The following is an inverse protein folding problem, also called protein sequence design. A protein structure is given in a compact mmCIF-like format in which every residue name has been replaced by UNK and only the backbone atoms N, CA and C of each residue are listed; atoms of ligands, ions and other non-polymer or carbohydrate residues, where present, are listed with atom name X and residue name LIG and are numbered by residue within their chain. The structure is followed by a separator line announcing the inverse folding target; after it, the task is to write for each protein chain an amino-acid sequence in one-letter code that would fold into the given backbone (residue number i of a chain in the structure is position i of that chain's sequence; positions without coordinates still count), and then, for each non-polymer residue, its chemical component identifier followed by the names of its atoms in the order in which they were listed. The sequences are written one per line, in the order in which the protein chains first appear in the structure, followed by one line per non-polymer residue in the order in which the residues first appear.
data_IF_867549204327
#
_entry.id   IF_867549204327
#
_cell.length_a   1.000
_cell.length_b   1.000
_cell.length_c   1.000
_cell.angle_alpha   90.00
_cell.angle_beta   90.00
_cell.angle_gamma   90.00
#
_symmetry.space_group_name_H-M   'P 1'
#
loop_
_entity.id
_entity.type
_entity.pdbx_description
1 polymer ?
#
# COMPACT_ATOMS: atom_id res chain seq x y z
N UNK A 1 0.35 -13.37 -22.12
CA UNK A 1 -0.43 -12.40 -21.28
C UNK A 1 -1.88 -12.54 -21.75
N UNK A 2 -2.80 -12.96 -21.43
CA UNK A 2 -3.86 -12.78 -21.77
C UNK A 2 -5.05 -11.99 -21.29
N UNK A 3 -5.15 -11.21 -23.05
CA UNK A 3 -6.08 -10.14 -22.77
C UNK A 3 -7.58 -9.65 -21.93
N UNK A 4 -8.08 -10.25 -22.22
CA UNK A 4 -9.55 -11.23 -21.48
C UNK A 4 -8.85 -10.92 -20.42
N UNK A 5 -8.07 -11.82 -19.65
CA UNK A 5 -7.88 -12.00 -18.10
C UNK A 5 -7.29 -10.28 -17.72
N UNK A 6 -6.34 -9.66 -18.26
CA UNK A 6 -5.83 -8.08 -18.00
C UNK A 6 -7.37 -7.02 -17.93
N UNK A 7 -7.96 -7.47 -18.92
CA UNK A 7 -9.66 -6.69 -19.02
C UNK A 7 -10.10 -6.96 -17.51
N UNK A 8 -10.38 -8.49 -17.42
CA UNK A 8 -11.40 -8.91 -16.30
C UNK A 8 -10.96 -8.18 -14.83
N UNK A 9 -9.16 -7.98 -14.31
CA UNK A 9 -8.51 -7.78 -13.58
C UNK A 9 -8.76 -6.49 -13.23
N UNK A 10 -8.64 -5.27 -14.49
CA UNK A 10 -8.70 -3.96 -14.03
C UNK A 10 -10.42 -3.74 -13.82
N UNK A 11 -11.26 -4.58 -14.75
CA UNK A 11 -12.47 -4.05 -13.62
C UNK A 11 -12.75 -4.45 -12.52
N UNK A 12 -12.35 -5.74 -12.05
CA UNK A 12 -12.22 -5.92 -10.76
C UNK A 12 -11.86 -5.29 -10.11
N UNK A 13 -10.30 -4.19 -10.37
CA UNK A 13 -9.25 -3.31 -9.30
C UNK A 13 -11.01 -2.29 -9.29
N UNK A 14 -11.36 -1.62 -10.21
CA UNK A 14 -12.06 -0.24 -10.62
C UNK A 14 -13.13 -0.72 -9.81
N UNK A 15 -13.78 -2.27 -10.05
CA UNK A 15 -15.17 -2.42 -8.72
C UNK A 15 -14.89 -2.12 -7.69
N UNK A 16 -13.65 -2.77 -7.10
CA UNK A 16 -12.97 -2.51 -5.55
C UNK A 16 -12.64 -1.40 -4.98
N UNK A 17 -11.69 -0.73 -5.72
CA UNK A 17 -11.85 1.34 -5.95
C UNK A 17 -13.01 1.85 -5.68
N UNK A 18 -14.05 1.80 -6.31
CA UNK A 18 -15.30 2.36 -6.78
C UNK A 18 -16.00 2.45 -5.35
N UNK A 19 -16.08 0.71 -4.81
CA UNK A 19 -16.45 0.41 -3.58
C UNK A 19 -16.27 1.17 -2.62
N UNK A 20 -14.92 1.22 -2.57
CA UNK A 20 -14.00 1.41 -1.42
C UNK A 20 -13.78 3.22 -1.40
N UNK A 21 -14.00 3.96 -2.42
CA UNK A 21 -14.70 5.29 -2.71
C UNK A 21 -15.82 6.03 -2.17
N UNK A 22 -16.68 5.12 -2.54
CA UNK A 22 -18.48 5.06 -2.34
C UNK A 22 -18.64 4.96 -1.22
N UNK A 23 -17.76 4.41 0.08
CA UNK A 23 -17.72 4.48 1.42
C UNK A 23 -17.73 6.11 1.89
N UNK A 24 -19.05 6.60 2.88
CA UNK A 24 -18.74 7.86 3.31
C UNK A 24 -17.42 8.33 4.20
N UNK A 25 -16.66 7.22 4.45
CA UNK A 25 -15.54 6.99 4.95
C UNK A 25 -14.07 7.46 4.28
N UNK A 26 -14.05 7.33 3.16
CA UNK A 26 -12.85 7.36 2.61
C UNK A 26 -11.65 8.68 3.37
N UNK A 27 -11.74 9.33 3.77
CA UNK A 27 -10.67 10.23 4.23
C UNK A 27 -10.02 9.53 5.76
N UNK A 28 -10.87 8.01 6.22
CA UNK A 28 -9.89 6.81 7.45
C UNK A 28 -9.23 6.38 6.63
N UNK A 29 -8.69 6.53 5.12
CA UNK A 29 -8.01 5.36 4.43
C UNK A 29 -6.84 6.80 4.24
N UNK A 30 -6.94 7.90 4.54
CA UNK A 30 -6.07 8.91 4.77
C UNK A 30 -4.99 9.14 5.71
N UNK A 31 -4.03 9.04 5.86
CA UNK A 31 -2.77 9.11 6.46
C UNK A 31 -1.17 9.92 5.79
N UNK A 32 -0.73 10.74 6.16
CA UNK A 32 -0.01 11.52 5.37
C UNK A 32 1.28 10.53 5.93
N UNK A 33 1.72 10.48 7.24
CA UNK A 33 2.78 9.87 7.54
C UNK A 33 2.91 8.52 7.14
N UNK A 34 1.91 7.75 7.12
CA UNK A 34 1.66 6.33 6.61
C UNK A 34 2.06 6.39 5.21
N UNK A 35 1.35 7.06 4.31
CA UNK A 35 1.80 7.34 3.16
C UNK A 35 3.60 7.63 2.97
N UNK A 36 3.71 8.74 3.31
CA UNK A 36 5.06 9.18 3.17
C UNK A 36 6.34 7.77 3.25
N UNK A 37 6.26 6.96 4.58
CA UNK A 37 6.97 6.20 5.32
C UNK A 37 6.27 4.51 4.03
N UNK A 38 5.55 4.53 3.34
CA UNK A 38 5.58 3.69 2.98
C UNK A 38 6.24 3.86 1.46
N UNK A 39 5.51 4.97 0.99
CA UNK A 39 6.20 5.56 -0.63
C UNK A 39 7.73 6.21 -1.15
N UNK A 40 7.98 7.15 0.18
CA UNK A 40 9.18 7.45 0.02
C UNK A 40 10.16 6.49 -0.27
N UNK A 41 10.47 5.76 0.67
CA UNK A 41 11.70 4.55 0.57
C UNK A 41 11.57 4.11 -1.01
N UNK A 42 10.48 3.82 -1.19
CA UNK A 42 10.20 2.76 -2.31
C UNK A 42 10.59 3.88 -3.84
N UNK A 43 10.11 5.04 -3.91
CA UNK A 43 10.52 6.29 -4.72
C UNK A 43 11.83 6.42 -5.14
N UNK A 44 12.80 6.24 -3.81
CA UNK A 44 13.80 6.76 -3.83
C UNK A 44 14.78 5.44 -4.27
N UNK A 45 14.26 4.04 -4.13
CA UNK A 45 14.87 3.16 -4.43
C UNK A 45 14.81 2.91 -5.80
N UNK A 46 14.18 3.51 -6.60
CA UNK A 46 14.25 3.55 -8.76
C UNK A 46 15.35 4.20 -8.80
N UNK A 47 16.23 5.44 -7.95
CA UNK A 47 17.18 5.99 -8.03
C UNK A 47 18.46 5.70 -8.16
N UNK A 48 18.31 3.93 -7.08
CA UNK A 48 19.74 3.69 -6.47
C UNK A 48 21.12 3.04 -7.77
N UNK A 49 20.08 2.43 -9.26
CA UNK A 49 20.89 1.61 -9.88
C UNK A 49 20.87 2.06 -11.69
N UNK A 50 21.36 2.36 -12.42
CA UNK A 50 20.83 3.03 -13.87
C UNK A 50 20.74 2.05 -14.44
N UNK A 51 20.06 1.60 -15.66
CA UNK A 51 19.91 0.83 -16.83
C UNK A 51 18.94 0.01 -16.39
N UNK A 52 17.84 -0.32 -15.84
CA UNK A 52 17.39 -1.60 -15.60
C UNK A 52 15.88 -1.50 -16.40
N UNK A 53 15.37 -2.50 -16.67
CA UNK A 53 14.11 -2.48 -17.41
C UNK A 53 12.93 -2.12 -16.52
N UNK A 54 11.95 -1.31 -17.12
CA UNK A 54 10.40 -0.99 -16.35
C UNK A 54 10.33 -2.35 -15.72
N UNK A 55 10.24 -3.75 -15.99
CA UNK A 55 10.01 -4.36 -14.94
C UNK A 55 10.74 -4.74 -14.15
N UNK A 56 11.95 -4.35 -13.78
CA UNK A 56 12.74 -4.85 -12.81
C UNK A 56 12.44 -3.35 -11.77
N UNK A 57 12.04 -2.41 -12.47
CA UNK A 57 12.04 -1.29 -11.54
C UNK A 57 11.00 -1.08 -10.63
N UNK A 58 9.66 -1.89 -11.00
CA UNK A 58 8.71 -2.22 -10.47
C UNK A 58 8.73 -3.12 -9.31
N UNK A 59 9.33 -4.44 -10.17
CA UNK A 59 9.29 -5.18 -8.79
C UNK A 59 10.55 -4.83 -7.65
N UNK A 60 11.29 -4.12 -8.01
CA UNK A 60 12.10 -3.14 -6.91
C UNK A 60 11.06 -2.33 -5.74
N UNK A 61 10.75 -1.49 -6.50
CA UNK A 61 9.60 -0.27 -6.02
C UNK A 61 8.67 -1.04 -5.23
N UNK A 62 8.20 -2.41 -5.55
CA UNK A 62 7.53 -3.01 -5.05
C UNK A 62 7.80 -3.72 -3.22
N UNK A 63 9.09 -3.89 -3.56
CA UNK A 63 9.81 -4.85 -2.71
C UNK A 63 9.48 -3.64 -1.59
N UNK A 64 10.61 -2.70 -1.75
CA UNK A 64 10.29 -1.76 -0.74
C UNK A 64 9.14 -1.37 -0.24
N UNK A 65 8.44 -0.75 -0.95
CA UNK A 65 6.85 -0.47 -0.43
C UNK A 65 6.78 -1.64 0.49
N UNK A 66 6.70 -2.82 0.16
CA UNK A 66 5.78 -3.63 1.13
C UNK A 66 7.01 -3.67 2.31
N UNK A 67 8.14 -3.86 2.37
CA UNK A 67 9.08 -3.87 3.09
C UNK A 67 8.90 -2.36 4.54
N UNK A 68 8.74 -1.37 3.87
CA UNK A 68 8.69 -0.10 4.44
C UNK A 68 7.25 0.01 5.43
N UNK A 69 6.36 -0.36 3.82
CA UNK A 69 4.78 -0.86 4.80
C UNK A 69 4.98 -1.45 6.12
N UNK A 70 5.15 -2.86 6.06
CA UNK A 70 5.32 -3.36 7.19
C UNK A 70 5.94 -2.90 8.50
N UNK A 71 6.84 -2.18 8.30
CA UNK A 71 7.88 -1.84 9.26
C UNK A 71 7.03 -0.86 9.47
N UNK A 72 6.45 0.34 8.98
CA UNK A 72 5.88 1.30 10.01
C UNK A 72 4.78 0.47 10.09
N UNK A 73 3.83 -0.32 9.95
CA UNK A 73 2.71 -1.19 10.22
C UNK A 73 3.40 -1.54 11.79
N UNK A 74 3.71 -1.89 11.67
CA UNK A 74 4.90 -3.13 12.77
C UNK A 74 5.09 -1.65 14.31
N UNK A 75 5.95 -0.30 13.77
CA UNK A 75 6.12 0.60 14.38
C UNK A 75 4.37 1.04 15.24
N UNK A 76 3.63 1.32 14.29
CA UNK A 76 2.41 1.48 14.31
C UNK A 76 1.35 0.72 15.24
N UNK A 77 1.62 -0.49 15.83
CA UNK A 77 1.09 -1.24 16.20
C UNK A 77 1.54 -1.21 17.34
N UNK A 78 3.32 -1.46 17.47
CA UNK A 78 3.78 -0.58 19.00
C UNK A 78 3.60 0.63 19.68
N UNK A 79 2.90 1.28 18.66
CA UNK A 79 2.89 2.74 19.33
C UNK A 79 1.47 2.62 20.01
N UNK A 80 0.45 1.96 19.22
CA UNK A 80 -0.77 1.79 19.82
C UNK A 80 -0.98 1.20 21.14
N UNK A 81 -0.17 -0.01 21.18
CA UNK A 81 0.34 -0.90 22.01
C UNK A 81 0.61 -0.70 23.28
N UNK A 82 1.86 0.45 22.88
CA UNK A 82 2.19 1.06 24.50
C UNK A 82 1.88 2.39 25.14
N UNK A 83 0.24 2.15 24.43
CA UNK A 83 -0.87 3.71 25.01
C UNK A 83 -1.94 2.43 25.63
N UNK A 84 -1.54 1.52 26.93
CA UNK A 84 -2.73 0.81 27.24
C UNK A 84 -3.96 1.14 28.13
N UNK A 85 -3.51 2.57 28.39
CA UNK A 85 -4.37 3.22 29.04
C UNK A 85 -5.48 4.05 28.42
N UNK A 86 -5.66 3.76 27.61
CA UNK A 86 -6.03 4.48 26.49
C UNK A 86 -7.61 3.62 26.42
N UNK A 87 -9.09 4.30 26.26
CA UNK A 87 -10.81 3.39 26.28
C UNK A 87 -10.14 2.61 24.68
N UNK A 88 -11.22 1.68 24.58
CA UNK A 88 -11.45 0.97 23.41
C UNK A 88 -11.37 1.01 22.16
N UNK A 89 -11.94 2.68 22.43
CA UNK A 89 -12.18 3.13 20.47
C UNK A 89 -10.87 3.67 20.33
N UNK A 90 -9.84 4.15 21.18
CA UNK A 90 -8.55 5.01 21.03
C UNK A 90 -7.66 3.60 20.29
N UNK A 91 -7.67 2.13 20.68
CA UNK A 91 -7.34 1.05 20.59
C UNK A 91 -7.33 0.91 19.14
N UNK A 92 -8.83 0.56 18.74
CA UNK A 92 -9.19 0.39 17.79
C UNK A 92 -9.43 1.60 16.35
N UNK A 93 -9.10 2.43 16.81
CA UNK A 93 -8.86 3.62 15.92
C UNK A 93 -7.43 3.72 15.50
N UNK A 94 -5.86 3.60 16.35
CA UNK A 94 -4.91 3.46 16.41
C UNK A 94 -4.69 2.01 15.76
N UNK A 95 -4.90 1.33 15.92
CA UNK A 95 -4.78 -0.27 14.60
C UNK A 95 -5.41 0.16 13.60
N UNK A 96 -6.52 0.74 12.96
CA UNK A 96 -7.11 0.98 11.93
C UNK A 96 -5.69 1.96 11.15
N UNK A 97 -5.07 2.81 11.95
CA UNK A 97 -4.56 4.01 11.14
C UNK A 97 -2.79 2.78 10.93
N UNK A 98 -2.89 2.12 12.24
CA UNK A 98 -1.38 1.21 12.09
C UNK A 98 -1.81 0.27 10.80
N UNK A 99 -2.92 -0.09 10.29
CA UNK A 99 -2.97 -1.26 8.90
C UNK A 99 -2.90 -0.43 7.44
N UNK A 100 -3.25 0.64 7.72
CA UNK A 100 -2.86 1.78 6.81
C UNK A 100 -1.81 2.01 5.56
N UNK A 101 -0.50 1.28 5.91
CA UNK A 101 0.72 1.28 5.18
C UNK A 101 0.59 -0.01 4.06
N UNK A 102 0.37 -0.99 4.96
CA UNK A 102 -0.44 -2.25 4.20
C UNK A 102 -0.78 -2.16 3.07
N UNK A 103 -2.60 -1.38 3.34
CA UNK A 103 -3.35 -1.05 2.21
C UNK A 103 -3.03 -0.15 1.38
N UNK A 104 -2.13 0.53 1.87
CA UNK A 104 -1.28 1.57 -0.02
C UNK A 104 -0.45 0.45 -1.04
N UNK A 105 -0.40 -0.22 0.02
CA UNK A 105 1.01 -1.24 -0.27
C UNK A 105 0.51 -2.34 -1.55
N UNK A 106 -0.66 -2.66 -1.00
CA UNK A 106 -1.72 -3.64 -1.66
C UNK A 106 -2.29 -3.06 -2.92
N UNK A 107 -2.87 -1.25 -2.79
CA UNK A 107 -3.18 -0.95 -3.52
C UNK A 107 -2.69 -0.67 -4.67
N UNK A 108 -0.85 -0.05 -4.74
CA UNK A 108 0.08 0.11 -5.74
C UNK A 108 0.44 -1.29 -6.46
N UNK A 109 0.36 -2.25 -5.57
CA UNK A 109 0.18 -4.07 -6.26
C UNK A 109 -0.33 -3.99 -6.78
N UNK A 110 -1.65 -3.94 -6.60
CA UNK A 110 -3.20 -4.53 -7.87
C UNK A 110 -2.98 -3.47 -8.68
N UNK A 111 -2.82 -2.24 -8.64
CA UNK A 111 -2.38 -1.18 -10.40
C UNK A 111 -0.63 -1.53 -11.13
N UNK A 112 -0.02 -2.25 -10.03
CA UNK A 112 1.18 -2.39 -10.77
C UNK A 112 1.90 -3.83 -11.49
N UNK A 113 0.51 -4.46 -10.91
CA UNK A 113 0.72 -6.50 -11.07
C UNK A 113 0.79 -6.31 -12.84
N UNK A 114 0.11 -5.93 -13.36
CA UNK A 114 0.18 -5.97 -15.09
C UNK A 114 1.22 -5.64 -15.66
N UNK A 115 2.19 -4.80 -15.00
CA UNK A 115 3.21 -3.70 -15.81
C UNK A 115 4.81 -5.10 -15.44
N UNK A 116 4.05 -5.82 -14.15
CA UNK A 116 5.46 -6.81 -14.07
C UNK A 116 5.63 -7.97 -14.55
N UNK A 117 4.19 -9.03 -14.88
CA UNK A 117 3.50 -9.88 -15.06
C UNK A 117 3.64 -9.95 -16.55
N UNK A 118 4.62 -9.67 -17.35
CA UNK A 118 4.74 -9.51 -18.96
C UNK A 118 5.05 -10.34 -19.32
N UNK A 119 6.10 -11.39 -18.69
CA UNK A 119 5.96 -12.94 -19.15
C UNK A 119 5.53 -14.24 -19.69
#
# INVERSE_FOLDING_TARGET
MNKIGVLIYWLSCIYIFSHLFLMNSWLQFFDAFSILCTFVPAIFSLLIIKGRTLVISFSIFLKVMWLSAGLTTFYGIILTLSNLTVEYEALAAGFSVAILPIFYAFGASLLLLPLIVQD
#
